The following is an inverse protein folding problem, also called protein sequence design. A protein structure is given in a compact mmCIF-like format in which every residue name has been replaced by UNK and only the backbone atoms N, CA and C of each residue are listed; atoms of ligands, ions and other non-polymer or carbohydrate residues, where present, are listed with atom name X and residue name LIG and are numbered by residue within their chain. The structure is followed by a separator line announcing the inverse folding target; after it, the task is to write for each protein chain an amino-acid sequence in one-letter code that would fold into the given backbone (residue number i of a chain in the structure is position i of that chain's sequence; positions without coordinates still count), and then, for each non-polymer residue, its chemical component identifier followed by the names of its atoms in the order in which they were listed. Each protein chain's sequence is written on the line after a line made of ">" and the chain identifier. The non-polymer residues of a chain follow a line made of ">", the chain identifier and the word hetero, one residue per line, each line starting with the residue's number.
data_IF_009062925819
#
_entry.id   IF_009062925819
#
_cell.length_a   1.000
_cell.length_b   1.000
_cell.length_c   1.000
_cell.angle_alpha   90.00
_cell.angle_beta   90.00
_cell.angle_gamma   90.00
#
_symmetry.space_group_name_H-M   'P 1'
#
loop_
_entity.id
_entity.type
_entity.pdbx_description
1 polymer ?
#
# COMPACT_ATOMS: atom_id res chain seq x y z
N UNK A 1 -7.19 29.89 2.51
CA UNK A 1 -7.75 29.07 4.43
C UNK A 1 -6.24 30.31 4.96
N UNK A 2 -5.19 30.04 5.12
CA UNK A 2 -4.32 31.13 6.40
C UNK A 2 -4.90 32.15 7.00
N UNK A 3 -5.84 32.95 5.88
CA UNK A 3 -6.18 34.32 6.18
C UNK A 3 -7.64 33.86 6.70
N UNK A 4 -8.40 32.51 7.15
CA UNK A 4 -9.74 32.42 7.77
C UNK A 4 -9.31 32.11 8.99
N UNK A 5 -7.96 30.84 9.30
CA UNK A 5 -7.69 30.23 10.25
C UNK A 5 -6.19 30.29 10.42
N UNK A 6 -5.45 30.12 11.51
CA UNK A 6 -4.14 30.53 11.44
C UNK A 6 -3.11 29.42 10.91
N UNK A 7 -3.66 28.39 10.49
CA UNK A 7 -2.73 27.40 9.99
C UNK A 7 -2.64 27.49 8.39
N UNK A 8 -1.37 27.16 7.96
CA UNK A 8 -0.31 27.41 6.98
C UNK A 8 -0.03 26.03 6.33
N UNK A 9 -0.95 25.60 5.36
CA UNK A 9 -0.95 24.49 4.13
C UNK A 9 0.03 25.09 2.87
N UNK A 10 0.82 24.40 2.27
CA UNK A 10 1.90 25.05 1.53
C UNK A 10 2.27 23.03 0.64
N UNK A 11 1.85 23.49 -1.03
CA UNK A 11 2.12 22.43 -1.63
C UNK A 11 3.53 22.59 -2.31
N UNK A 12 4.37 21.94 -2.44
CA UNK A 12 6.03 21.57 -2.92
C UNK A 12 5.83 20.31 -3.60
N UNK A 13 6.22 20.78 -5.42
CA UNK A 13 6.33 20.00 -6.28
C UNK A 13 8.18 19.84 -6.67
N UNK A 14 8.92 18.91 -6.20
CA UNK A 14 10.29 18.56 -6.84
C UNK A 14 10.35 17.87 -8.05
N UNK A 15 10.81 17.74 -9.02
CA UNK A 15 11.32 16.79 -10.01
C UNK A 15 11.94 15.28 -9.55
N UNK A 16 12.46 15.31 -8.83
CA UNK A 16 13.29 14.12 -7.88
C UNK A 16 13.59 13.98 -6.58
N UNK A 17 14.24 12.99 -5.53
CA UNK A 17 14.50 13.07 -4.66
C UNK A 17 16.16 13.00 -4.66
N UNK A 18 16.56 12.80 -6.22
CA UNK A 18 18.01 11.96 -6.29
C UNK A 18 18.40 10.70 -5.39
N UNK A 19 18.11 10.39 -4.83
CA UNK A 19 17.84 8.72 -4.46
C UNK A 19 18.07 9.41 -2.76
N UNK A 20 17.55 10.38 -2.33
CA UNK A 20 17.03 10.82 -1.05
C UNK A 20 16.00 10.19 -0.31
N UNK A 21 16.00 9.78 0.76
CA UNK A 21 14.33 9.46 1.37
C UNK A 21 13.51 10.92 1.94
N UNK A 22 12.19 10.93 1.06
CA UNK A 22 11.24 11.30 1.34
C UNK A 22 10.69 12.22 3.19
N UNK A 23 10.80 11.42 3.41
CA UNK A 23 10.87 11.55 5.32
C UNK A 23 11.75 12.60 5.64
N UNK A 24 13.22 12.29 5.61
CA UNK A 24 14.07 13.11 6.20
C UNK A 24 14.19 14.44 4.97
N UNK A 25 14.11 14.86 3.92
CA UNK A 25 13.47 15.72 2.89
C UNK A 25 12.69 16.56 3.43
N UNK A 26 11.36 15.99 3.53
CA UNK A 26 10.06 17.01 3.61
C UNK A 26 10.11 17.52 5.09
N UNK A 27 10.97 16.80 6.00
CA UNK A 27 10.88 17.21 7.01
C UNK A 27 11.96 18.30 7.08
N UNK A 28 13.37 18.01 6.65
CA UNK A 28 14.24 19.30 6.38
C UNK A 28 13.82 20.50 5.53
N UNK A 29 12.96 20.32 4.70
CA UNK A 29 12.49 21.66 3.72
C UNK A 29 11.70 21.71 4.91
N UNK A 30 10.79 21.23 5.60
CA UNK A 30 9.51 22.33 6.15
C UNK A 30 10.05 23.25 7.53
N UNK A 31 11.59 22.69 8.36
CA UNK A 31 12.22 23.43 9.24
C UNK A 31 12.68 24.30 8.64
N UNK A 32 13.46 24.30 7.00
CA UNK A 32 14.14 25.80 6.30
C UNK A 32 12.80 26.46 6.01
N UNK A 33 11.99 26.37 5.36
CA UNK A 33 10.68 26.78 5.10
C UNK A 33 10.10 27.59 6.30
N UNK A 34 10.48 27.35 7.43
CA UNK A 34 9.51 27.72 8.78
C UNK A 34 8.27 27.23 8.75
N UNK A 35 8.07 26.54 8.01
CA UNK A 35 6.23 26.45 8.22
C UNK A 35 5.61 26.52 9.16
N UNK A 36 4.68 27.09 9.36
CA UNK A 36 3.92 27.30 10.84
C UNK A 36 4.22 28.28 11.22
N UNK A 37 2.88 29.04 12.35
CA UNK A 37 3.62 29.87 12.94
C UNK A 37 4.39 29.19 14.24
N UNK A 38 5.84 30.24 14.74
CA UNK A 38 6.23 29.78 15.63
C UNK A 38 6.83 29.27 17.27
N UNK A 39 5.10 29.81 17.21
CA UNK A 39 4.42 29.15 18.68
C UNK A 39 3.58 28.35 18.51
N UNK A 40 2.87 28.24 17.33
CA UNK A 40 1.77 27.39 17.80
C UNK A 40 2.27 26.28 16.73
N UNK A 41 3.38 25.82 15.89
CA UNK A 41 3.58 24.96 14.75
C UNK A 41 2.57 24.22 14.10
N UNK A 42 2.01 25.17 13.22
CA UNK A 42 0.76 24.97 12.89
C UNK A 42 0.58 25.09 10.95
N UNK A 43 1.78 24.27 10.88
CA UNK A 43 2.12 24.47 9.24
C UNK A 43 2.04 22.97 8.80
N UNK A 44 1.65 22.41 7.42
CA UNK A 44 1.34 21.28 7.04
C UNK A 44 2.21 21.75 5.31
N UNK A 45 3.19 20.72 5.04
CA UNK A 45 3.77 20.64 3.56
C UNK A 45 3.53 19.42 3.15
N UNK A 46 2.58 19.53 1.99
CA UNK A 46 2.16 18.68 0.97
C UNK A 46 3.50 18.52 -0.26
N UNK A 47 4.47 17.60 -0.31
CA UNK A 47 5.33 17.18 -0.75
C UNK A 47 5.53 15.80 -1.91
N UNK A 48 5.44 16.39 -3.06
CA UNK A 48 4.97 15.65 -4.34
C UNK A 48 6.99 15.20 -4.98
N UNK A 49 7.01 14.50 -5.31
CA UNK A 49 8.05 13.83 -6.25
C UNK A 49 7.79 12.86 -7.22
N UNK A 50 7.02 13.64 -8.36
CA UNK A 50 6.35 12.80 -9.41
C UNK A 50 7.44 11.38 -10.22
N UNK A 51 8.70 12.12 -10.37
CA UNK A 51 9.71 11.00 -10.90
C UNK A 51 10.24 9.62 -9.95
N UNK A 52 10.10 9.92 -8.59
CA UNK A 52 10.10 9.23 -7.91
C UNK A 52 8.83 8.31 -7.23
N UNK A 53 7.56 9.17 -8.01
CA UNK A 53 6.89 8.34 -7.45
C UNK A 53 6.16 8.34 -5.76
N UNK A 54 7.21 9.37 -5.46
CA UNK A 54 7.04 9.70 -3.68
C UNK A 54 5.95 11.17 -3.29
N UNK A 55 5.50 10.74 -2.20
CA UNK A 55 4.31 11.67 -1.56
C UNK A 55 4.31 11.84 -0.34
N UNK A 56 4.43 13.00 0.33
CA UNK A 56 4.80 12.82 1.86
C UNK A 56 3.97 13.60 2.24
N UNK A 57 2.70 14.07 3.05
CA UNK A 57 2.32 15.03 4.09
C UNK A 57 3.33 14.94 5.50
N UNK A 58 3.90 16.01 5.52
CA UNK A 58 4.73 16.65 6.64
C UNK A 58 3.81 17.33 7.56
N UNK A 59 3.82 17.15 8.99
CA UNK A 59 2.28 18.26 9.85
C UNK A 59 3.34 18.91 10.77
N UNK A 60 3.11 20.25 11.02
CA UNK A 60 3.70 20.52 12.69
C UNK A 60 2.73 20.48 13.70
N UNK A 61 4.12 20.11 14.71
CA UNK A 61 3.67 19.16 15.85
C UNK A 61 1.80 19.92 16.44
N UNK A 62 2.03 21.44 16.24
CA UNK A 62 0.55 22.05 17.06
C UNK A 62 -0.43 20.94 15.98
N UNK A 63 -0.34 20.25 15.08
CA UNK A 63 -1.61 20.21 14.36
C UNK A 63 -1.55 18.57 14.31
N UNK A 64 -0.84 17.68 14.78
CA UNK A 64 -0.79 16.36 14.58
C UNK A 64 -1.57 15.98 15.81
N UNK A 65 -2.47 16.23 16.58
CA UNK A 65 -3.54 15.91 17.27
C UNK A 65 -5.13 16.08 16.52
N UNK A 66 -4.90 17.35 15.67
CA UNK A 66 -6.15 17.22 14.24
C UNK A 66 -5.91 16.46 13.44
N UNK A 67 -4.47 16.90 12.39
CA UNK A 67 -4.16 16.19 11.08
C UNK A 67 -3.40 14.91 11.58
N UNK A 68 -3.76 13.43 11.77
CA UNK A 68 -3.14 12.78 12.21
C UNK A 68 -2.90 11.56 11.36
N UNK A 69 -1.93 10.91 11.76
CA UNK A 69 -1.35 10.29 10.54
C UNK A 69 -2.23 8.78 9.60
N UNK A 70 -3.05 9.04 10.66
CA UNK A 70 -3.80 8.36 9.99
C UNK A 70 -4.72 8.96 9.12
N UNK A 71 -4.99 10.48 8.99
CA UNK A 71 -5.45 11.28 8.09
C UNK A 71 -4.72 11.34 6.86
N UNK A 72 -3.40 11.84 7.32
CA UNK A 72 -2.60 11.67 5.82
C UNK A 72 -2.32 10.67 5.20
N UNK A 73 -2.32 9.50 6.20
CA UNK A 73 -2.18 8.30 5.10
C UNK A 73 -3.79 8.11 3.99
N UNK A 74 -4.74 8.08 4.76
CA UNK A 74 -6.05 8.57 4.28
C UNK A 74 -6.00 9.16 2.68
N UNK A 75 -5.72 10.48 2.85
CA UNK A 75 -5.67 11.30 1.98
C UNK A 75 -5.07 10.85 0.95
N UNK A 76 -4.04 10.07 1.38
CA UNK A 76 -2.59 9.85 0.29
C UNK A 76 -3.38 8.41 -0.65
N UNK A 77 -3.36 7.62 0.49
CA UNK A 77 -4.11 6.45 -0.63
C UNK A 77 -5.41 6.55 -0.92
N UNK A 78 -6.39 7.24 -0.37
CA UNK A 78 -7.35 7.18 -1.67
C UNK A 78 -7.59 8.59 -2.24
N UNK A 79 -6.75 9.50 -1.96
CA UNK A 79 -6.86 10.63 -3.22
C UNK A 79 -6.36 10.37 -3.99
N UNK A 80 -4.71 10.79 -3.75
CA UNK A 80 -3.49 10.85 -4.60
C UNK A 80 -3.45 9.91 -5.43
N UNK A 81 -3.47 8.84 -4.27
CA UNK A 81 -2.43 7.72 -5.38
C UNK A 81 -3.21 7.09 -6.74
N UNK A 82 -4.89 6.86 -6.57
CA UNK A 82 -5.56 6.41 -7.83
C UNK A 82 -5.51 8.25 -8.40
N UNK A 83 -5.73 9.40 -8.28
CA UNK A 83 -5.90 10.17 -9.19
C UNK A 83 -3.93 10.37 -9.88
N UNK A 84 -3.02 10.03 -9.14
CA UNK A 84 -1.69 9.93 -9.83
C UNK A 84 -1.66 8.73 -10.56
N UNK A 85 -1.91 7.83 -10.21
CA UNK A 85 -2.36 6.59 -11.46
C UNK A 85 -3.34 7.15 -12.68
N UNK A 86 -3.89 7.41 -12.57
CA UNK A 86 -5.01 8.05 -13.77
C UNK A 86 -4.52 9.25 -14.69
N UNK A 87 -3.16 9.45 -13.86
CA UNK A 87 -2.33 10.77 -14.61
C UNK A 87 -2.96 12.15 -14.43
N UNK A 88 -4.05 11.89 -13.65
CA UNK A 88 -4.22 13.40 -12.83
C UNK A 88 -3.62 14.07 -11.30
N UNK A 89 -2.38 14.52 -11.73
CA UNK A 89 -1.94 15.00 -10.79
C UNK A 89 -2.60 16.49 -9.98
N UNK A 90 -2.78 17.17 -10.80
CA UNK A 90 -3.74 18.40 -10.33
C UNK A 90 -5.02 18.34 -9.59
N UNK A 91 -5.68 16.90 -9.83
CA UNK A 91 -7.00 16.97 -9.61
C UNK A 91 -7.01 15.96 -7.92
N UNK A 92 -5.94 14.89 -8.12
CA UNK A 92 -4.99 14.66 -6.68
C UNK A 92 -4.54 15.28 -5.91
N UNK A 93 -3.56 16.82 -6.41
CA UNK A 93 -3.35 17.29 -5.71
C UNK A 93 -4.38 18.53 -4.81
N UNK A 94 -5.08 19.24 -5.66
CA UNK A 94 -6.46 19.36 -5.56
C UNK A 94 -7.15 18.98 -4.09
N UNK A 95 -7.55 17.68 -4.11
CA UNK A 95 -8.68 16.81 -3.52
C UNK A 95 -7.78 16.50 -2.25
N UNK A 96 -6.39 16.68 -2.33
CA UNK A 96 -5.79 16.16 -0.90
C UNK A 96 -5.41 17.32 0.23
N UNK A 97 -5.96 18.72 -1.01
CA UNK A 97 -5.68 19.97 0.63
C UNK A 97 -7.05 20.45 0.87
N UNK A 98 -8.06 19.93 -0.45
CA UNK A 98 -9.88 20.31 0.35
C UNK A 98 -9.76 19.14 1.48
N UNK A 99 -9.32 18.02 1.42
CA UNK A 99 -8.95 17.10 2.85
C UNK A 99 -8.38 17.09 3.63
N UNK A 100 -7.30 17.90 3.61
CA UNK A 100 -6.49 18.60 4.86
C UNK A 100 -7.27 19.55 5.62
N UNK A 101 -8.02 21.06 4.78
CA UNK A 101 -8.90 21.85 5.35
C UNK A 101 -9.88 20.74 5.52
N UNK A 102 -10.76 20.05 5.25
CA UNK A 102 -12.01 19.48 6.05
C UNK A 102 -11.36 18.78 7.48
N UNK A 103 -10.37 18.34 7.55
CA UNK A 103 -10.11 17.65 8.76
C UNK A 103 -9.54 19.01 9.61
N UNK A 104 -9.06 19.88 9.28
CA UNK A 104 -8.23 21.01 10.12
C UNK A 104 -9.39 21.82 10.43
N UNK A 105 -10.34 21.92 9.96
CA UNK A 105 -12.02 22.79 9.85
C UNK A 105 -12.63 21.62 11.17
N UNK A 106 -12.09 20.22 11.67
CA UNK A 106 -13.13 19.38 12.42
C UNK A 106 -14.10 18.73 12.26
N UNK A 107 -14.10 18.32 10.48
CA UNK A 107 -14.72 17.25 10.04
C UNK A 107 -14.50 16.08 9.60
N UNK A 108 -13.36 15.45 10.19
CA UNK A 108 -12.78 14.45 9.40
C UNK A 108 -13.35 13.00 9.41
N UNK A 109 -14.60 12.89 9.92
CA UNK A 109 -15.72 11.95 9.84
C UNK A 109 -15.63 11.00 8.26
N UNK A 110 -15.94 12.18 7.31
CA UNK A 110 -16.04 12.20 5.96
C UNK A 110 -15.27 11.30 5.37
N UNK A 111 -13.46 12.09 5.60
CA UNK A 111 -12.85 11.16 5.14
C UNK A 111 -12.56 9.98 5.49
N UNK A 112 -12.63 9.56 7.36
CA UNK A 112 -12.90 8.50 7.37
C UNK A 112 -13.88 7.68 7.42
N UNK A 113 -14.80 7.90 6.57
CA UNK A 113 -16.39 6.84 6.56
C UNK A 113 -16.07 6.68 5.09
N UNK A 114 -14.88 7.39 4.22
CA UNK A 114 -14.40 7.23 2.31
C UNK A 114 -13.50 5.93 2.85
N UNK A 115 -12.50 6.39 3.89
CA UNK A 115 -11.45 5.26 4.24
C UNK A 115 -12.21 3.74 4.50
N UNK A 116 -13.02 3.33 4.93
CA UNK A 116 -13.86 2.42 5.91
C UNK A 116 -14.70 1.63 4.63
N UNK A 117 -14.69 2.38 3.79
CA UNK A 117 -15.35 2.16 2.75
C UNK A 117 -15.11 1.87 1.41
N UNK A 118 -13.69 2.21 1.42
CA UNK A 118 -12.49 1.05 0.27
C UNK A 118 -11.84 0.47 0.53
N UNK A 119 -11.60 0.38 2.00
CA UNK A 119 -11.39 -0.91 2.63
C UNK A 119 -12.29 -1.88 2.97
N UNK A 120 -13.46 -1.48 2.62
CA UNK A 120 -14.19 -2.61 2.54
C UNK A 120 -14.74 -3.04 1.12
N UNK A 121 -13.95 -2.19 0.21
CA UNK A 121 -14.41 -2.77 -1.23
C UNK A 121 -14.14 -4.06 -1.62
N UNK A 122 -15.34 -4.73 -2.42
CA UNK A 122 -15.40 -5.69 -2.81
C UNK A 122 -14.20 -6.05 -3.80
N UNK A 123 -13.63 -7.52 -2.97
CA UNK A 123 -12.46 -8.25 -3.63
C UNK A 123 -12.19 -7.53 -5.21
N UNK A 124 -11.35 -7.86 -5.48
CA UNK A 124 -10.64 -7.04 -7.10
C UNK A 124 -10.91 -8.52 -7.67
N UNK A 125 -11.46 -8.64 -8.59
CA UNK A 125 -11.46 -10.48 -9.79
C UNK A 125 -10.00 -10.48 -9.95
N UNK A 126 -8.77 -9.62 -10.22
CA UNK A 126 -7.78 -9.95 -10.31
C UNK A 126 -6.87 -10.31 -9.26
N UNK A 127 -7.25 -10.22 -8.24
CA UNK A 127 -6.32 -10.72 -7.05
C UNK A 127 -7.53 -12.45 -6.84
N UNK A 128 -8.80 -12.45 -7.40
CA UNK A 128 -9.42 -13.80 -7.38
C UNK A 128 -8.42 -14.76 -8.24
N UNK A 129 -8.35 -14.35 -9.33
CA UNK A 129 -7.79 -14.94 -10.63
C UNK A 129 -6.48 -15.60 -9.85
N UNK A 130 -5.15 -14.49 -9.41
CA UNK A 130 -4.19 -14.47 -8.87
C UNK A 130 -4.25 -15.71 -7.59
N UNK A 131 -5.44 -15.41 -7.06
CA UNK A 131 -5.74 -16.38 -6.11
C UNK A 131 -5.59 -17.89 -5.92
N UNK A 132 -6.61 -18.19 -7.35
CA UNK A 132 -6.72 -19.49 -7.75
C UNK A 132 -5.30 -19.84 -8.56
N UNK A 133 -5.03 -19.02 -8.97
CA UNK A 133 -3.57 -19.59 -9.78
C UNK A 133 -2.45 -20.08 -8.84
N UNK A 134 -2.69 -19.24 -7.95
CA UNK A 134 -1.33 -19.38 -6.76
C UNK A 134 -2.12 -21.56 -5.88
N UNK A 135 -3.51 -21.12 -5.47
CA UNK A 135 -4.10 -21.94 -5.63
C UNK A 135 -3.75 -23.54 -5.78
N UNK A 136 -4.11 -23.43 -7.54
CA UNK A 136 -3.61 -24.62 -8.18
C UNK A 136 -2.29 -24.97 -8.42
N UNK A 137 -1.40 -24.18 -8.63
CA UNK A 137 0.44 -24.19 -8.40
C UNK A 137 0.34 -25.01 -7.09
N UNK A 138 0.03 -24.85 -5.93
CA UNK A 138 0.35 -25.46 -4.29
C UNK A 138 -0.47 -26.53 -4.60
N UNK A 139 -2.02 -26.76 -4.89
CA UNK A 139 -2.38 -28.13 -4.96
C UNK A 139 -1.73 -28.68 -5.65
N UNK A 140 -1.08 -28.80 -7.08
CA UNK A 140 -0.20 -29.38 -8.35
C UNK A 140 1.15 -30.24 -7.51
N UNK A 141 1.64 -28.77 -6.80
CA UNK A 141 3.19 -29.02 -5.86
C UNK A 141 2.82 -30.13 -5.11
N UNK A 142 2.03 -29.92 -3.90
CA UNK A 142 1.50 -31.10 -3.36
C UNK A 142 1.15 -32.32 -3.63
N UNK A 143 0.22 -32.47 -4.68
CA UNK A 143 0.28 -33.52 -4.97
C UNK A 143 1.12 -34.41 -6.14
N UNK A 144 2.15 -33.74 -6.48
CA UNK A 144 3.58 -33.83 -6.78
C UNK A 144 4.00 -34.95 -5.96
N UNK A 145 4.66 -33.90 -5.06
CA UNK A 145 5.20 -34.46 -3.78
C UNK A 145 4.59 -35.69 -2.76
N UNK A 146 3.33 -35.91 -2.80
CA UNK A 146 2.96 -36.55 -2.59
C UNK A 146 2.51 -38.25 -3.05
N UNK A 147 2.86 -37.74 -4.50
CA UNK A 147 2.89 -39.18 -4.86
C UNK A 147 4.36 -39.58 -5.35
N UNK A 148 5.11 -38.83 -5.01
CA UNK A 148 6.79 -39.06 -4.76
C UNK A 148 6.75 -39.67 -3.60
N UNK A 149 6.77 -39.49 -2.60
CA UNK A 149 6.60 -39.82 -0.68
C UNK A 149 5.91 -40.35 -0.26
N UNK A 150 4.39 -40.55 -0.17
CA UNK A 150 3.35 -41.56 0.31
C UNK A 150 3.22 -42.90 -0.16
N UNK A 151 4.01 -43.16 -1.71
CA UNK A 151 3.68 -44.68 -1.87
C UNK A 151 4.94 -45.61 -1.60
N UNK A 152 6.64 -45.11 -1.25
CA UNK A 152 7.33 -45.54 -0.74
C UNK A 152 6.83 -45.91 1.26
N UNK A 153 6.38 -45.38 1.56
CA UNK A 153 6.01 -44.87 3.01
C UNK A 153 4.98 -46.13 2.86
N UNK A 154 3.93 -45.91 2.57
CA UNK A 154 2.61 -46.30 2.67
C UNK A 154 2.42 -47.51 1.81
N UNK A 155 3.01 -47.38 0.82
CA UNK A 155 2.79 -48.94 -0.63
C UNK A 155 2.92 -50.13 -0.33
N UNK A 156 2.23 -51.01 -0.72
CA UNK A 156 3.41 -52.36 -0.79
C UNK A 156 3.89 -52.44 -2.13
N UNK A 157 5.23 -52.88 -1.28
CA UNK A 157 6.05 -53.54 -2.37
C UNK A 157 6.54 -54.51 -3.01
N UNK A 158 6.02 -54.13 -4.79
CA UNK A 158 5.57 -54.96 -5.15
C UNK A 158 6.64 -55.83 -6.05
N UNK A 159 8.35 -54.87 -5.85
CA UNK A 159 9.19 -55.42 -6.24
C UNK A 159 10.58 -54.16 -6.52
N UNK A 160 11.43 -54.21 -7.02
CA UNK A 160 12.42 -52.91 -6.96
C UNK A 160 12.19 -51.93 -7.11
N UNK A 161 12.02 -50.39 -7.06
CA UNK A 161 11.57 -49.73 -6.71
C UNK A 161 9.98 -49.23 -7.51
N UNK A 162 9.24 -50.53 -7.01
CA UNK A 162 7.62 -50.49 -7.53
C UNK A 162 6.79 -50.68 -6.25
N UNK A 163 5.99 -49.67 -6.21
CA UNK A 163 4.94 -49.78 -4.52
C UNK A 163 3.29 -49.46 -5.47
N UNK A 164 2.62 -50.18 -5.38
CA UNK A 164 1.05 -50.09 -5.07
C UNK A 164 0.73 -49.71 -4.31
N UNK A 165 -0.40 -48.27 -4.14
CA UNK A 165 -0.90 -47.80 -3.25
C UNK A 165 -1.82 -47.33 -4.13
N UNK A 166 -3.08 -47.26 -3.17
CA UNK A 166 -4.56 -47.13 -4.10
C UNK A 166 -4.65 -48.00 -5.15
N UNK A 167 -4.31 -48.59 -5.62
CA UNK A 167 -4.79 -49.62 -6.79
C UNK A 167 -3.66 -48.85 -7.83
N UNK A 168 -2.87 -48.20 -7.30
CA UNK A 168 -2.28 -47.49 -8.44
C UNK A 168 -0.43 -48.02 -8.51
N UNK A 169 0.10 -47.99 -9.55
CA UNK A 169 1.83 -48.56 -9.66
C UNK A 169 2.18 -47.45 -9.95
N UNK A 170 3.22 -47.19 -9.17
CA UNK A 170 4.06 -45.87 -8.39
C UNK A 170 5.40 -46.52 -8.75
N UNK A 171 6.28 -46.19 -9.67
CA UNK A 171 7.87 -46.10 -10.11
C UNK A 171 8.96 -44.33 -9.73
N UNK A 172 8.70 -44.60 -8.32
CA UNK A 172 9.82 -42.97 -8.08
C UNK A 172 11.00 -43.41 -8.61
N UNK A 173 11.33 -41.90 -9.65
CA UNK A 173 12.35 -42.07 -10.36
C UNK A 173 13.06 -42.39 -11.75
N UNK A 174 11.50 -43.35 -12.70
CA UNK A 174 11.92 -43.02 -13.74
C UNK A 174 11.58 -41.63 -14.73
N UNK A 175 12.65 -40.81 -15.05
CA UNK A 175 12.07 -39.53 -15.85
C UNK A 175 11.75 -40.14 -17.17
N UNK A 176 10.53 -39.83 -17.74
CA UNK A 176 10.10 -40.06 -19.29
C UNK A 176 10.78 -39.23 -20.05
N UNK A 177 11.67 -40.52 -20.70
CA UNK A 177 12.65 -39.49 -22.04
C UNK A 177 11.17 -39.57 -23.54
#
# INVERSE_FOLDING_TARGET
>A
FEQKGSDQIVVATIPSLDGEEIEPYANRLFRFWKLGQAKENNGVLLLVAPNDRRMRIEVGYGLEGTLTDLHTKLIIENDMVPAFRAGDFSGGISKAVDDMIMVLEGNPEELEARGKRNEQAPFNPDDLFFSIFIAVWITILVLSLASSILPPIFGQRIGPGRYRWLGMTFEPGKRSS
#
